data_IF_376637498162
#
_entry.id   IF_376637498162
#
_cell.length_a   1.000
_cell.length_b   1.000
_cell.length_c   1.000
_cell.angle_alpha   90.00
_cell.angle_beta   90.00
_cell.angle_gamma   90.00
#
_symmetry.space_group_name_H-M   'P 1'
#
loop_
_entity.id
_entity.type
_entity.pdbx_description
1 polymer ?
#
# COMPACT_ATOMS: atom_id res chain seq x y z
N UNK A 1 32.27 -25.80 -16.34
CA UNK A 1 31.86 -24.45 -16.30
C UNK A 1 30.74 -24.21 -17.23
N UNK A 2 29.54 -23.76 -17.13
CA UNK A 2 28.98 -22.94 -16.28
C UNK A 2 27.29 -23.54 -16.16
N UNK A 3 27.71 -23.89 -14.45
CA UNK A 3 25.78 -24.26 -14.95
C UNK A 3 25.14 -23.24 -13.75
N UNK A 4 25.15 -21.73 -14.20
CA UNK A 4 23.75 -21.24 -13.43
C UNK A 4 23.06 -21.02 -14.39
N UNK A 5 22.47 -21.69 -14.15
CA UNK A 5 20.99 -21.42 -15.07
C UNK A 5 20.30 -19.58 -14.45
N UNK A 6 20.34 -19.75 -15.70
CA UNK A 6 19.83 -18.34 -15.43
C UNK A 6 18.09 -18.40 -16.45
N UNK A 7 16.85 -18.23 -16.03
CA UNK A 7 15.74 -18.41 -16.57
C UNK A 7 16.19 -16.80 -17.50
N UNK A 8 15.99 -16.36 -18.32
CA UNK A 8 15.49 -15.15 -19.25
C UNK A 8 14.05 -15.18 -19.01
N UNK A 9 13.80 -13.93 -18.26
CA UNK A 9 12.40 -13.46 -17.49
C UNK A 9 11.41 -12.18 -18.97
N UNK A 10 12.78 -12.17 -19.81
CA UNK A 10 11.94 -11.31 -20.99
C UNK A 10 12.23 -12.90 -22.46
N UNK A 11 11.23 -12.20 -23.54
CA UNK A 11 11.66 -13.08 -24.79
C UNK A 11 12.80 -12.36 -25.37
N UNK A 12 13.43 -13.08 -26.42
CA UNK A 12 14.24 -12.61 -27.19
C UNK A 12 14.32 -11.13 -27.62
N UNK A 13 14.71 -10.16 -27.84
CA UNK A 13 14.35 -8.64 -27.96
C UNK A 13 15.90 -8.74 -28.87
N UNK A 14 15.59 -8.21 -30.18
CA UNK A 14 16.67 -7.65 -31.44
C UNK A 14 17.01 -6.45 -31.37
N UNK A 15 16.37 -5.37 -30.26
CA UNK A 15 16.60 -4.23 -30.75
C UNK A 15 16.21 -3.80 -28.60
N UNK A 16 17.31 -2.57 -28.32
CA UNK A 16 17.47 -2.18 -27.28
C UNK A 16 15.55 -1.53 -26.82
N UNK A 17 15.32 -0.69 -27.77
CA UNK A 17 13.55 -0.21 -27.44
C UNK A 17 13.22 -1.84 -26.89
N UNK A 18 12.85 -2.94 -27.97
CA UNK A 18 12.31 -3.97 -27.08
C UNK A 18 12.11 -4.61 -26.04
N UNK A 19 13.49 -4.28 -25.18
CA UNK A 19 14.16 -5.09 -24.54
C UNK A 19 13.81 -3.93 -23.37
N UNK A 20 13.56 -2.88 -23.64
CA UNK A 20 13.23 -1.64 -22.32
C UNK A 20 11.32 -2.16 -22.48
N UNK A 21 10.55 -2.08 -23.61
CA UNK A 21 9.10 -2.43 -23.36
C UNK A 21 8.84 -3.94 -22.55
N UNK A 22 10.07 -4.86 -23.51
CA UNK A 22 9.80 -6.43 -21.72
C UNK A 22 10.19 -6.05 -20.70
N UNK A 23 10.69 -4.89 -20.46
CA UNK A 23 10.99 -4.89 -19.31
C UNK A 23 9.75 -4.05 -18.56
N UNK A 24 9.33 -3.32 -19.46
CA UNK A 24 8.31 -2.37 -18.49
C UNK A 24 7.21 -3.27 -18.36
N UNK A 25 6.46 -3.94 -19.53
CA UNK A 25 5.50 -5.33 -19.23
C UNK A 25 5.75 -6.06 -17.90
N UNK A 26 7.46 -6.53 -17.36
CA UNK A 26 7.36 -7.51 -16.63
C UNK A 26 7.31 -6.98 -15.26
N UNK A 27 7.91 -5.87 -14.84
CA UNK A 27 7.61 -4.66 -13.81
C UNK A 27 5.70 -4.39 -13.89
N UNK A 28 5.44 -4.05 -14.48
CA UNK A 28 3.60 -4.05 -14.63
C UNK A 28 2.89 -5.51 -14.26
N UNK A 29 3.28 -6.56 -15.06
CA UNK A 29 3.44 -7.94 -14.34
C UNK A 29 3.48 -8.05 -13.05
N UNK A 30 4.78 -7.90 -12.48
CA UNK A 30 4.95 -7.27 -10.92
C UNK A 30 4.25 -6.43 -9.76
N UNK A 31 3.77 -5.82 -10.55
CA UNK A 31 2.98 -4.94 -9.70
C UNK A 31 1.67 -5.36 -9.33
N UNK A 32 1.44 -5.81 -10.46
CA UNK A 32 -0.06 -6.36 -10.45
C UNK A 32 -0.11 -7.78 -9.51
N UNK A 33 0.20 -8.89 -9.84
CA UNK A 33 0.80 -10.06 -9.06
C UNK A 33 0.96 -9.30 -7.31
N UNK A 34 1.94 -8.50 -7.05
CA UNK A 34 1.59 -7.89 -5.58
C UNK A 34 0.27 -7.18 -5.20
N UNK A 35 -0.56 -6.38 -6.00
CA UNK A 35 -1.78 -5.80 -5.77
C UNK A 35 -2.92 -7.39 -5.26
N UNK A 36 -2.63 -8.18 -6.31
CA UNK A 36 -3.22 -9.27 -5.83
C UNK A 36 -3.25 -9.88 -5.13
N UNK A 37 -1.62 -10.47 -4.58
CA UNK A 37 -1.76 -10.82 -3.07
C UNK A 37 -1.92 -10.30 -1.91
N UNK A 38 -1.48 -8.49 -1.76
CA UNK A 38 -2.22 -7.81 -0.90
C UNK A 38 -3.63 -7.71 -0.51
N UNK A 39 -4.57 -8.21 -1.20
CA UNK A 39 -5.75 -8.51 -1.45
C UNK A 39 -6.33 -9.54 -0.92
N UNK A 40 -5.26 -10.88 -1.42
CA UNK A 40 -5.74 -12.29 -0.97
C UNK A 40 -5.39 -12.44 0.74
N UNK A 41 -4.28 -11.64 1.01
CA UNK A 41 -3.55 -11.45 2.28
C UNK A 41 -4.35 -10.97 3.18
N UNK A 42 -4.91 -9.51 2.94
CA UNK A 42 -6.52 -8.81 3.39
C UNK A 42 -7.53 -9.80 3.97
N UNK A 43 -7.89 -10.33 2.83
CA UNK A 43 -9.06 -11.39 3.01
C UNK A 43 -8.53 -12.23 4.14
N UNK A 44 -7.63 -13.19 4.34
CA UNK A 44 -7.02 -13.97 4.78
C UNK A 44 -6.96 -13.48 6.55
N UNK A 45 -6.66 -12.31 6.42
CA UNK A 45 -6.19 -11.63 7.74
C UNK A 45 -7.85 -11.10 8.47
N UNK A 46 -8.71 -10.95 7.81
CA UNK A 46 -10.12 -10.48 8.51
C UNK A 46 -10.71 -12.04 8.90
N UNK A 47 -10.47 -12.94 7.90
CA UNK A 47 -11.16 -14.10 8.22
C UNK A 47 -10.52 -14.70 9.55
N UNK A 48 -9.52 -14.27 10.11
CA UNK A 48 -8.46 -15.02 10.92
C UNK A 48 -8.71 -14.12 12.27
N UNK A 49 -8.72 -12.77 12.19
CA UNK A 49 -8.97 -12.16 13.24
C UNK A 49 -10.11 -11.63 13.80
N UNK A 50 -11.03 -11.60 12.67
CA UNK A 50 -12.36 -11.75 13.20
C UNK A 50 -12.49 -9.67 12.78
N UNK A 51 -11.18 -9.21 12.85
CA UNK A 51 -11.41 -7.63 12.14
C UNK A 51 -11.55 -6.85 11.15
N UNK A 52 -12.07 -6.34 10.29
CA UNK A 52 -12.95 -5.73 9.00
C UNK A 52 -11.20 -5.42 8.39
N UNK A 53 -11.60 -6.49 7.38
CA UNK A 53 -10.48 -6.22 6.23
C UNK A 53 -10.55 -4.84 6.00
N UNK A 54 -9.89 -4.46 5.35
CA UNK A 54 -9.83 -2.91 4.86
C UNK A 54 -10.52 -2.43 3.72
N UNK A 55 -10.89 -3.66 2.98
CA UNK A 55 -12.06 -3.60 1.95
C UNK A 55 -13.13 -3.16 2.65
N UNK A 56 -13.22 -3.32 3.85
CA UNK A 56 -15.14 -3.31 4.54
C UNK A 56 -15.25 -1.99 5.06
N UNK A 57 -13.85 -0.77 5.29
CA UNK A 57 -13.93 0.41 5.57
C UNK A 57 -14.55 0.98 3.81
N UNK A 58 -15.78 1.76 4.23
CA UNK A 58 -16.79 2.19 3.20
C UNK A 58 -16.40 3.62 2.88
N UNK A 59 -15.70 4.57 4.19
CA UNK A 59 -15.23 6.15 4.22
C UNK A 59 -14.34 6.96 5.06
N UNK A 60 -13.36 7.43 4.87
CA UNK A 60 -12.45 7.81 5.13
C UNK A 60 -12.76 8.33 7.34
N UNK A 61 -13.86 8.62 7.47
CA UNK A 61 -13.68 8.49 9.21
C UNK A 61 -13.55 7.15 9.75
N UNK A 62 -14.54 6.42 8.94
CA UNK A 62 -14.69 5.04 9.46
C UNK A 62 -12.78 4.15 9.19
N UNK A 63 -12.06 5.07 8.21
CA UNK A 63 -10.90 4.27 8.50
C UNK A 63 -10.35 5.24 9.66
N UNK A 64 -10.36 6.33 9.76
CA UNK A 64 -9.24 7.27 10.38
C UNK A 64 -9.99 6.70 12.08
N UNK A 65 -10.82 6.38 12.66
CA UNK A 65 -11.61 5.87 13.66
C UNK A 65 -10.41 4.44 13.67
N UNK A 66 -10.47 3.58 13.15
CA UNK A 66 -9.73 2.49 13.00
C UNK A 66 -7.65 2.95 13.10
N UNK A 67 -7.52 3.80 12.93
CA UNK A 67 -6.00 4.44 12.59
C UNK A 67 -6.18 5.14 14.16
N UNK A 68 -7.16 5.86 15.09
CA UNK A 68 -6.86 6.11 16.21
C UNK A 68 -6.81 5.04 17.26
N UNK A 69 -7.57 3.94 16.84
CA UNK A 69 -7.12 2.65 17.78
C UNK A 69 -6.29 2.00 17.84
N UNK A 70 -5.40 2.23 17.03
CA UNK A 70 -3.73 1.51 16.84
C UNK A 70 -3.05 1.60 18.01
N UNK A 71 -2.84 0.87 18.83
CA UNK A 71 -1.93 1.53 19.74
C UNK A 71 -0.31 1.67 19.66
N UNK A 72 0.02 1.81 18.93
CA UNK A 72 0.99 1.92 17.67
C UNK A 72 1.62 2.82 16.61
N UNK A 73 2.20 3.83 16.28
CA UNK A 73 3.05 3.93 14.95
C UNK A 73 2.71 3.08 14.03
N UNK A 74 4.05 1.72 14.27
CA UNK A 74 4.40 0.32 13.35
C UNK A 74 2.89 0.21 13.42
N UNK A 75 1.52 -0.47 13.94
CA UNK A 75 0.51 -0.62 13.63
C UNK A 75 -0.72 0.02 12.60
N UNK A 76 -0.38 1.56 13.29
CA UNK A 76 -1.26 2.45 11.74
C UNK A 76 -0.34 2.66 10.68
N UNK A 77 0.88 2.85 10.56
CA UNK A 77 1.86 2.29 9.14
C UNK A 77 1.46 1.02 8.39
N UNK A 78 1.35 -0.13 9.18
CA UNK A 78 0.42 -1.19 8.79
C UNK A 78 -0.63 -1.03 8.14
N UNK A 79 -1.50 -0.95 9.12
CA UNK A 79 -2.88 -0.68 8.32
C UNK A 79 -2.98 0.32 7.48
N UNK A 80 -2.48 1.10 6.86
CA UNK A 80 -2.77 2.45 6.84
C UNK A 80 -2.16 2.49 5.20
N UNK A 81 -0.61 1.82 5.25
CA UNK A 81 -0.17 1.82 3.85
C UNK A 81 -0.65 0.32 3.14
N UNK A 82 -1.73 -0.52 4.22
CA UNK A 82 -2.10 -1.61 3.37
C UNK A 82 -3.07 -1.00 2.33
N UNK A 83 -4.33 0.40 2.64
CA UNK A 83 -5.09 0.92 1.78
C UNK A 83 -4.53 1.25 0.74
N UNK A 84 -5.38 1.38 -0.38
CA UNK A 84 -4.81 2.11 -2.03
C UNK A 84 -4.94 2.57 -2.05
N UNK A 85 -4.17 2.99 -2.98
CA UNK A 85 -3.60 4.77 -2.76
C UNK A 85 -4.59 5.70 -2.54
N UNK A 86 -5.93 5.33 -3.33
CA UNK A 86 -7.05 6.31 -3.19
C UNK A 86 -7.51 6.41 -1.99
N UNK A 87 -7.80 5.14 -1.20
CA UNK A 87 -8.40 5.30 0.30
C UNK A 87 -7.53 6.47 0.97
N UNK A 88 -6.36 5.80 1.08
CA UNK A 88 -4.91 6.64 1.65
C UNK A 88 -4.97 8.35 1.27
N UNK A 89 -5.15 8.72 0.34
CA UNK A 89 -5.70 10.01 -0.58
C UNK A 89 -6.68 10.36 0.46
N UNK A 90 -7.82 9.61 0.05
CA UNK A 90 -8.84 10.36 0.81
C UNK A 90 -8.98 10.31 2.74
N UNK A 91 -8.70 9.68 3.01
CA UNK A 91 -7.92 9.66 4.55
C UNK A 91 -7.01 10.94 4.76
N UNK A 92 -5.84 11.32 4.20
CA UNK A 92 -4.77 12.30 4.56
C UNK A 92 -5.78 13.67 4.27
N UNK A 93 -6.38 13.37 3.13
CA UNK A 93 -6.99 14.77 3.28
C UNK A 93 -8.45 15.15 4.37
N UNK A 94 -8.75 13.95 5.02
CA UNK A 94 -10.09 13.83 5.68
C UNK A 94 -9.43 14.68 7.40
N UNK A 95 -8.11 13.93 7.66
CA UNK A 95 -6.99 13.88 8.74
C UNK A 95 -6.19 15.53 8.60
N UNK A 96 -5.84 15.98 7.12
CA UNK A 96 -5.53 17.07 7.07
C UNK A 96 -6.16 18.17 7.15
N UNK A 97 -7.58 18.36 6.80
CA UNK A 97 -8.67 19.68 6.71
C UNK A 97 -9.27 19.26 7.76
N UNK A 98 -9.68 18.32 8.23
CA UNK A 98 -10.77 17.99 9.09
C UNK A 98 -10.68 17.92 10.47
N UNK A 99 -9.49 17.56 10.76
CA UNK A 99 -8.99 17.27 12.11
C UNK A 99 -7.92 18.13 12.85
N UNK A 100 -7.86 18.55 13.99
CA UNK A 100 -6.68 19.37 14.95
C UNK A 100 -5.35 18.43 14.90
N UNK A 101 -4.48 18.32 13.97
CA UNK A 101 -3.38 18.32 13.33
C UNK A 101 -2.11 18.47 14.73
N UNK A 102 -2.60 19.34 15.16
CA UNK A 102 -1.49 19.62 16.40
C UNK A 102 -1.43 19.18 17.55
N UNK A 103 -2.38 17.93 17.84
CA UNK A 103 -2.49 17.57 18.88
C UNK A 103 -2.98 15.86 18.46
N UNK A 104 -2.42 14.71 19.44
CA UNK A 104 -3.36 13.44 19.85
C UNK A 104 -2.43 12.92 18.36
N UNK A 105 -3.53 11.99 18.11
CA UNK A 105 -2.70 10.79 17.31
C UNK A 105 -3.00 11.33 15.38
N UNK A 106 -3.43 12.54 14.99
CA UNK A 106 -3.64 13.20 14.23
C UNK A 106 -2.18 13.94 13.77
N UNK A 107 -1.70 14.72 14.88
CA UNK A 107 -0.77 15.45 15.04
C UNK A 107 1.07 13.72 14.69
N UNK A 108 0.84 12.84 15.12
CA UNK A 108 1.65 11.89 14.61
C UNK A 108 1.76 11.36 13.37
N UNK A 109 0.59 11.54 13.02
CA UNK A 109 -0.22 10.71 11.61
C UNK A 109 0.67 11.99 10.43
N UNK A 110 0.34 13.22 11.18
CA UNK A 110 0.59 14.36 9.70
C UNK A 110 2.12 14.43 10.00
N UNK A 111 2.95 14.09 11.24
CA UNK A 111 4.35 14.21 11.20
C UNK A 111 5.16 13.01 10.43
N UNK A 112 4.45 12.10 10.44
CA UNK A 112 5.08 10.91 9.81
C UNK A 112 4.56 10.44 8.34
N UNK A 113 3.56 11.60 7.68
CA UNK A 113 2.74 11.03 6.31
C UNK A 113 3.65 11.80 5.71
N UNK A 114 4.16 11.02 4.47
CA UNK A 114 4.81 11.77 3.23
C UNK A 114 3.53 11.37 1.83
N UNK A 115 3.20 12.71 1.38
CA UNK A 115 2.77 13.65 0.51
C UNK A 115 3.24 13.12 -0.94
N UNK A 116 4.16 12.77 -1.05
CA UNK A 116 4.62 12.52 -2.49
C UNK A 116 4.41 11.01 -2.87
N UNK A 117 4.60 10.00 -2.25
CA UNK A 117 4.17 8.80 -1.83
C UNK A 117 2.56 8.05 -1.68
N UNK A 118 2.27 8.91 -0.45
CA UNK A 118 0.74 8.54 -0.11
C UNK A 118 1.00 7.96 0.97
N UNK A 119 2.12 7.68 1.99
CA UNK A 119 2.76 6.07 3.07
C UNK A 119 2.95 7.54 4.10
N UNK A 120 2.80 6.49 5.07
CA UNK A 120 3.60 6.64 6.42
C UNK A 120 4.81 6.52 6.87
N UNK A 121 5.88 7.11 7.29
CA UNK A 121 7.47 6.50 7.22
C UNK A 121 7.51 6.51 8.67
#
# INVERSE_FOLDING_TARGET
SDEKGYASLTPECNTMEGFEQAVAELKKRMDSALERARETFQQYQAQVKGEKAVSDFHNAEEIWQALEECSSLEEMRELFNELSVRKRQEVADFVLTQLNIFKGVASTFSQHYNEAEYLLE
#
